data_IF_225449567970
#
_entry.id   IF_225449567970
#
_cell.length_a   1.000
_cell.length_b   1.000
_cell.length_c   1.000
_cell.angle_alpha   90.00
_cell.angle_beta   90.00
_cell.angle_gamma   90.00
#
_symmetry.space_group_name_H-M   'P 1'
#
loop_
_entity.id
_entity.type
_entity.pdbx_description
1 polymer ?
#
# COMPACT_ATOMS: atom_id res chain seq x y z
N UNK A 1 -2.61 6.71 -12.76
CA UNK A 1 -1.94 7.24 -10.93
C UNK A 1 -0.76 6.25 -10.26
N UNK A 2 0.18 6.48 -10.14
CA UNK A 2 0.93 6.10 -8.94
C UNK A 2 0.66 6.46 -7.32
N UNK A 3 1.02 4.71 -6.62
CA UNK A 3 0.73 4.91 -5.28
C UNK A 3 2.26 4.61 -4.76
N UNK A 4 3.02 5.70 -4.36
CA UNK A 4 4.28 5.62 -3.50
C UNK A 4 3.73 4.75 -2.25
N UNK A 5 4.60 3.97 -1.28
CA UNK A 5 4.58 3.75 -0.17
C UNK A 5 5.47 2.83 1.34
N UNK A 6 5.24 2.64 2.39
CA UNK A 6 6.24 2.30 3.06
C UNK A 6 5.12 0.74 3.57
N UNK A 7 6.04 -0.52 3.73
CA UNK A 7 5.64 -1.61 4.08
C UNK A 7 6.61 -1.62 5.43
N UNK A 8 5.54 -1.82 6.57
CA UNK A 8 6.47 -1.57 7.93
C UNK A 8 6.20 -3.45 8.84
N UNK A 9 7.30 -3.89 8.91
CA UNK A 9 7.07 -5.20 9.85
C UNK A 9 7.57 -4.82 11.28
N UNK A 10 6.35 -4.36 12.08
CA UNK A 10 5.90 -3.94 13.70
C UNK A 10 6.12 -5.32 14.12
N UNK A 11 6.74 -6.42 13.51
CA UNK A 11 6.14 -7.57 14.55
C UNK A 11 7.83 -7.79 14.57
N UNK A 12 7.61 -9.14 15.62
CA UNK A 12 9.18 -9.54 16.28
C UNK A 12 9.98 -10.75 14.95
N UNK A 13 9.02 -11.05 14.22
CA UNK A 13 9.74 -12.28 12.98
C UNK A 13 9.84 -11.48 11.87
N UNK A 14 10.59 -11.88 10.89
CA UNK A 14 10.39 -11.76 9.76
C UNK A 14 9.05 -12.21 8.80
N UNK A 15 9.37 -11.48 8.05
CA UNK A 15 8.30 -11.33 6.70
C UNK A 15 8.94 -11.51 5.84
N UNK A 16 8.35 -12.56 4.40
CA UNK A 16 9.12 -13.00 3.32
C UNK A 16 8.16 -13.34 2.46
N UNK A 17 8.50 -12.74 1.26
CA UNK A 17 7.79 -12.96 -0.03
C UNK A 17 6.30 -12.12 -0.25
N UNK A 18 6.90 -10.97 0.16
CA UNK A 18 5.74 -9.89 0.47
C UNK A 18 5.42 -9.15 -1.57
N UNK A 19 3.99 -9.59 -1.61
CA UNK A 19 3.72 -9.40 -2.75
C UNK A 19 2.58 -7.74 -2.85
N UNK A 20 2.13 -6.92 -3.15
CA UNK A 20 1.60 -5.79 -3.11
C UNK A 20 0.81 -5.37 -4.68
N UNK A 21 -0.14 -5.15 -4.47
CA UNK A 21 -0.50 -5.17 -5.87
C UNK A 21 -1.93 -4.08 -5.46
N UNK A 22 -2.95 -3.58 -6.35
CA UNK A 22 -4.07 -2.94 -6.00
C UNK A 22 -4.77 -4.06 -6.54
N UNK A 23 -6.29 -3.91 -5.63
CA UNK A 23 -7.60 -5.04 -6.18
C UNK A 23 -8.13 -4.25 -7.55
N UNK A 24 -8.33 -5.58 -8.12
CA UNK A 24 -8.55 -5.47 -9.37
C UNK A 24 -10.20 -5.36 -9.33
N UNK A 25 -11.10 -4.01 -9.73
CA UNK A 25 -12.13 -4.36 -9.43
C UNK A 25 -12.90 -3.19 -10.52
N UNK A 26 -14.07 -3.04 -10.23
CA UNK A 26 -14.75 -1.83 -11.58
C UNK A 26 -14.21 -0.93 -11.73
N UNK A 27 -13.77 0.20 -10.24
CA UNK A 27 -13.31 1.38 -10.02
C UNK A 27 -12.03 1.39 -10.43
N UNK A 28 -11.13 0.33 -10.10
CA UNK A 28 -9.49 0.45 -10.27
C UNK A 28 -8.82 -1.18 -10.93
N UNK A 29 -8.08 -0.62 -11.72
CA UNK A 29 -7.38 -1.46 -12.67
C UNK A 29 -6.06 -1.57 -12.38
N UNK A 30 -5.16 -2.64 -11.76
CA UNK A 30 -3.52 -2.57 -11.61
C UNK A 30 -2.86 -2.30 -13.37
N UNK A 31 -2.22 -1.32 -13.62
CA UNK A 31 -1.68 -1.21 -14.57
C UNK A 31 -0.39 -1.47 -14.97
N UNK A 32 0.39 -0.80 -15.95
CA UNK A 32 2.55 -1.03 -15.75
C UNK A 32 1.93 0.65 -15.38
N UNK A 33 3.78 0.99 -15.50
CA UNK A 33 5.01 0.12 -15.43
C UNK A 33 4.86 -1.03 -14.37
N UNK A 34 4.43 -0.55 -13.04
CA UNK A 34 4.70 -1.40 -11.52
C UNK A 34 3.09 -2.11 -11.63
N UNK A 35 2.82 -3.02 -12.31
CA UNK A 35 1.20 -3.49 -11.43
C UNK A 35 1.24 -4.25 -10.29
N UNK A 36 2.43 -5.13 -9.83
CA UNK A 36 2.39 -6.00 -8.33
C UNK A 36 4.00 -5.52 -8.24
N UNK A 37 4.49 -5.21 -6.92
CA UNK A 37 5.34 -5.18 -6.26
C UNK A 37 6.26 -5.94 -5.50
N UNK A 38 7.34 -6.51 -5.22
CA UNK A 38 7.57 -7.71 -4.91
C UNK A 38 9.08 -7.41 -3.92
N UNK A 39 8.74 -7.75 -2.58
CA UNK A 39 10.03 -7.37 -1.37
C UNK A 39 10.17 -9.06 -0.89
N UNK A 40 11.34 -9.39 -1.32
CA UNK A 40 12.21 -10.79 -0.67
C UNK A 40 11.05 -10.75 0.54
N UNK A 41 11.78 -10.05 1.43
CA UNK A 41 11.89 -9.93 2.78
C UNK A 41 11.76 -8.83 3.50
N UNK A 42 10.99 -8.67 4.77
CA UNK A 42 11.16 -7.36 5.68
C UNK A 42 11.38 -7.88 6.93
N UNK A 43 12.87 -7.39 7.44
CA UNK A 43 13.39 -7.77 8.70
C UNK A 43 12.42 -7.48 9.99
N UNK A 44 12.44 -7.85 11.14
CA UNK A 44 12.06 -7.74 12.59
C UNK A 44 12.08 -5.75 12.79
N UNK A 45 11.14 -4.97 12.40
CA UNK A 45 10.93 -3.71 12.73
C UNK A 45 11.49 -2.51 12.13
N UNK A 46 11.73 -3.41 10.61
CA UNK A 46 12.15 -2.52 9.74
C UNK A 46 11.14 -2.35 9.00
N UNK A 47 11.27 -1.41 7.54
CA UNK A 47 10.16 -1.12 6.82
C UNK A 47 10.72 -0.88 5.15
N UNK A 48 10.22 -1.48 4.23
CA UNK A 48 10.60 -1.38 2.90
C UNK A 48 9.75 -0.52 2.25
N UNK A 49 10.26 0.22 0.77
CA UNK A 49 9.82 0.80 -0.07
C UNK A 49 8.77 0.50 -0.90
N UNK A 50 7.60 0.78 -1.44
CA UNK A 50 7.09 0.26 -2.51
C UNK A 50 6.13 0.93 -3.58
N UNK A 51 6.25 0.84 -4.74
CA UNK A 51 5.53 1.78 -5.88
C UNK A 51 4.36 0.54 -6.42
N UNK A 52 3.31 1.28 -6.74
CA UNK A 52 1.97 0.51 -7.89
C UNK A 52 1.38 1.26 -8.75
N UNK A 53 0.97 0.91 -9.68
CA UNK A 53 0.14 1.82 -10.65
C UNK A 53 -0.79 1.16 -11.12
N UNK A 54 -2.06 2.24 -10.97
CA UNK A 54 -3.13 1.45 -11.26
C UNK A 54 -4.02 2.67 -12.14
N UNK A 55 -5.21 2.43 -13.17
CA UNK A 55 -6.21 3.14 -13.20
C UNK A 55 -7.22 3.37 -12.26
N UNK A 56 -7.77 4.23 -11.89
CA UNK A 56 -8.50 4.41 -10.67
C UNK A 56 -9.82 5.50 -11.10
N UNK A 57 -11.16 5.32 -11.07
CA UNK A 57 -12.47 5.99 -11.01
C UNK A 57 -11.87 7.46 -10.27
N UNK A 58 -11.81 8.70 -10.54
CA UNK A 58 -11.68 9.79 -10.41
C UNK A 58 -12.68 10.47 -9.28
N UNK A 59 -13.50 9.45 -8.88
CA UNK A 59 -14.44 10.12 -7.89
C UNK A 59 -14.68 9.04 -6.60
N UNK A 60 -12.93 7.95 -6.77
CA UNK A 60 -12.44 7.13 -5.55
C UNK A 60 -11.91 8.07 -4.55
N UNK A 61 -12.40 7.63 -2.88
CA UNK A 61 -11.50 7.81 -2.05
C UNK A 61 -10.73 7.24 -1.11
N UNK A 62 -10.73 5.96 -1.94
CA UNK A 62 -10.12 5.03 -1.51
C UNK A 62 -9.95 4.11 -2.83
N UNK A 63 -8.82 3.56 -2.63
CA UNK A 63 -7.70 2.40 -3.04
C UNK A 63 -7.59 1.02 -2.24
N UNK A 64 -8.20 0.29 -2.63
CA UNK A 64 -7.94 -1.52 -1.84
C UNK A 64 -6.96 -2.03 -2.36
N UNK A 65 -5.64 -1.95 -1.47
CA UNK A 65 -4.28 -2.72 -1.79
C UNK A 65 -4.41 -3.80 -1.24
N UNK A 66 -3.81 -5.16 -1.75
CA UNK A 66 -3.90 -6.18 -1.56
C UNK A 66 -2.19 -6.41 -1.27
N UNK A 67 -2.04 -7.60 -0.01
CA UNK A 67 -0.53 -7.77 0.41
C UNK A 67 -0.68 -9.03 0.61
N UNK A 68 0.58 -9.98 0.12
CA UNK A 68 0.09 -10.93 0.48
C UNK A 68 1.74 -11.41 1.04
N UNK A 69 1.73 -12.02 2.16
CA UNK A 69 3.20 -12.39 2.45
C UNK A 69 3.06 -13.83 2.83
N UNK A 70 4.64 -14.35 3.43
CA UNK A 70 4.26 -15.48 4.23
C UNK A 70 5.24 -15.27 5.90
N UNK A 71 4.81 -15.28 6.22
CA UNK A 71 5.33 -15.25 8.35
C UNK A 71 5.52 -17.07 8.37
N UNK A 72 6.35 -17.49 9.60
CA UNK A 72 6.05 -18.78 9.96
C UNK A 72 5.90 -19.64 9.11
N UNK A 73 6.11 -19.49 8.09
CA UNK A 73 5.80 -20.81 6.60
C UNK A 73 4.24 -20.59 6.40
N UNK A 74 3.67 -20.05 7.31
CA UNK A 74 2.21 -19.25 6.24
C UNK A 74 2.09 -18.53 5.95
N UNK A 75 1.38 -18.54 4.70
CA UNK A 75 0.87 -17.17 3.65
C UNK A 75 -0.29 -16.72 4.37
N UNK A 76 -0.50 -15.42 4.25
CA UNK A 76 -1.37 -14.28 4.85
C UNK A 76 -2.06 -13.35 3.80
N UNK A 77 -2.95 -13.20 3.30
CA UNK A 77 -3.41 -12.39 2.20
C UNK A 77 -4.18 -11.42 2.89
N UNK A 78 -4.53 -10.30 2.24
CA UNK A 78 -4.50 -8.88 2.85
C UNK A 78 -5.33 -7.43 1.71
N UNK A 79 -6.38 -7.34 2.67
CA UNK A 79 -6.58 -5.97 1.18
C UNK A 79 -6.34 -4.88 1.94
N UNK A 80 -6.80 -3.93 2.29
CA UNK A 80 -6.05 -2.62 2.98
C UNK A 80 -6.72 -1.48 2.09
N UNK A 81 -7.81 -0.68 2.84
CA UNK A 81 -8.17 0.68 1.91
C UNK A 81 -6.91 1.36 2.30
N UNK A 82 -6.57 2.14 1.20
CA UNK A 82 -5.68 3.15 0.97
C UNK A 82 -6.28 4.63 0.49
N UNK A 83 -6.31 5.34 1.42
CA UNK A 83 -7.05 6.85 1.37
C UNK A 83 -6.14 7.63 0.15
N UNK A 84 -7.41 8.45 -1.06
CA UNK A 84 -6.52 9.01 -2.01
C UNK A 84 -7.69 10.17 -2.64
N UNK A 85 -7.96 10.32 -1.23
CA UNK A 85 -8.88 11.25 -0.89
C UNK A 85 -8.40 12.34 -1.78
N UNK A 86 -9.13 13.48 -2.32
CA UNK A 86 -9.26 14.50 -3.17
C UNK A 86 -7.75 15.66 -2.63
N UNK A 87 -6.84 15.50 -3.31
CA UNK A 87 -5.94 16.73 -3.27
C UNK A 87 -6.50 17.99 -3.44
N UNK A 88 -6.44 18.43 -2.36
CA UNK A 88 -7.61 20.08 -2.01
C UNK A 88 -6.04 20.13 -2.48
N UNK A 89 -5.99 21.12 -4.06
CA UNK A 89 -4.45 21.79 -3.99
C UNK A 89 -4.32 22.47 -3.75
N UNK A 90 -3.46 22.57 -2.35
CA UNK A 90 -2.86 23.41 -1.42
C UNK A 90 -1.91 24.63 -2.56
N UNK A 91 -2.69 25.33 -3.25
CA UNK A 91 -2.35 26.67 -3.98
C UNK A 91 -1.54 27.41 -3.03
N UNK A 92 0.02 26.78 -2.56
CA UNK A 92 1.28 27.65 -2.23
C UNK A 92 1.53 28.28 -3.47
N UNK A 93 0.82 29.76 -2.67
CA UNK A 93 0.75 31.26 -3.39
C UNK A 93 2.37 31.27 -3.05
N UNK A 94 3.11 30.96 -4.02
CA UNK A 94 4.34 31.68 -4.95
C UNK A 94 5.92 30.98 -5.33
N UNK A 95 6.11 31.41 -6.48
CA UNK A 95 7.66 31.27 -7.34
C UNK A 95 7.31 30.08 -8.21
N UNK A 96 7.28 30.22 -9.42
CA UNK A 96 7.49 30.57 -10.88
C UNK A 96 8.46 28.62 -10.69
N UNK A 97 8.23 28.14 -11.88
CA UNK A 97 8.50 27.15 -12.40
C UNK A 97 8.10 25.31 -11.88
N UNK A 98 7.55 25.20 -13.30
CA UNK A 98 6.54 24.17 -12.53
C UNK A 98 7.30 22.73 -12.74
N UNK A 99 6.72 21.77 -11.78
CA UNK A 99 6.73 20.84 -11.96
C UNK A 99 5.42 20.14 -11.10
N UNK A 100 4.49 19.55 -11.35
CA UNK A 100 3.33 18.91 -10.26
C UNK A 100 4.22 17.49 -9.18
N UNK A 101 4.13 18.41 -7.96
CA UNK A 101 4.56 17.30 -7.31
C UNK A 101 3.50 16.41 -7.14
N UNK A 102 4.00 15.15 -7.07
CA UNK A 102 3.05 14.34 -6.56
C UNK A 102 3.32 13.70 -5.00
N UNK A 103 1.62 13.50 -5.12
CA UNK A 103 0.97 13.50 -3.63
C UNK A 103 2.22 12.15 -3.24
N UNK A 104 2.65 12.27 -2.29
CA UNK A 104 3.29 11.38 -1.29
C UNK A 104 2.28 10.96 -0.28
N UNK A 105 1.60 10.17 -0.36
CA UNK A 105 0.66 9.66 0.58
C UNK A 105 1.64 8.22 1.74
N UNK A 106 1.79 8.54 2.91
CA UNK A 106 2.97 8.01 3.65
C UNK A 106 1.91 6.90 4.21
N UNK A 107 1.98 5.70 3.37
CA UNK A 107 1.78 4.28 3.77
C UNK A 107 1.96 3.62 4.80
N UNK A 108 1.66 3.23 5.73
CA UNK A 108 2.44 2.70 6.71
C UNK A 108 1.24 1.44 6.87
N UNK A 109 1.78 0.11 6.66
CA UNK A 109 0.67 -1.39 6.33
C UNK A 109 1.77 -2.26 7.60
N UNK A 110 0.84 -2.04 8.42
CA UNK A 110 1.57 -2.88 9.79
C UNK A 110 0.74 -4.57 9.48
N UNK A 111 2.40 -4.86 9.20
CA UNK A 111 1.77 -6.89 8.88
C UNK A 111 1.99 -7.05 10.71
N UNK A 112 0.97 -7.47 11.49
CA UNK A 112 0.87 -7.58 12.74
C UNK A 112 1.02 -9.24 12.76
N UNK A 113 2.06 -9.60 12.93
CA UNK A 113 2.56 -11.36 13.02
C UNK A 113 1.33 -11.97 13.70
N UNK A 114 0.81 -13.11 13.84
CA UNK A 114 -0.13 -13.48 14.12
C UNK A 114 0.09 -14.40 15.45
N UNK A 115 0.27 -13.51 16.16
CA UNK A 115 0.88 -13.86 17.40
C UNK A 115 -0.20 -12.84 18.59
N UNK A 116 -0.93 -12.06 18.37
CA UNK A 116 -1.93 -11.20 19.44
C UNK A 116 -3.40 -11.81 18.17
N UNK A 117 -4.36 -12.27 18.38
CA UNK A 117 -5.25 -11.92 18.02
C UNK A 117 -5.87 -12.10 16.97
N UNK A 118 -6.34 -13.54 16.71
CA UNK A 118 -7.41 -13.58 15.95
C UNK A 118 -8.63 -13.27 16.40
N UNK A 119 -9.21 -12.44 16.62
CA UNK A 119 -10.02 -11.59 16.99
C UNK A 119 -11.33 -10.91 16.29
N UNK A 120 -11.64 -11.85 15.75
CA UNK A 120 -13.45 -11.66 15.83
C UNK A 120 -13.71 -10.64 15.08
N UNK A 121 -13.62 -10.27 13.78
CA UNK A 121 -14.98 -9.52 13.14
C UNK A 121 -15.56 -10.42 11.65
N UNK A 122 -16.68 -11.01 12.36
CA UNK A 122 -17.60 -11.52 11.33
C UNK A 122 -18.75 -10.84 12.15
N UNK A 123 -19.35 -9.68 11.44
CA UNK A 123 -20.49 -9.60 11.88
C UNK A 123 -20.97 -8.94 10.34
#
# INVERSE_FOLDING_TARGET
MTIEGEAANVGTAQVNSVLISAANTDAVTPVGPTKEYFIDNIDSNEFETFEATVNASSDLDQIPIQVEYTINGQRVSSTLPVDVGTIESQSDSNQEGGSPLLAIGLLVIVVVGAGIGVYRWRN
#
